data_IF_038039763265
#
_entry.id   IF_038039763265
#
_cell.length_a   1.000
_cell.length_b   1.000
_cell.length_c   1.000
_cell.angle_alpha   90.00
_cell.angle_beta   90.00
_cell.angle_gamma   90.00
#
_symmetry.space_group_name_H-M   'P 1'
#
loop_
_entity.id
_entity.type
_entity.pdbx_description
1 polymer ?
#
# COMPACT_ATOMS: atom_id res chain seq x y z
N UNK A 1 -32.56 4.43 11.01
CA UNK A 1 -31.36 5.34 11.92
C UNK A 1 -30.72 5.36 12.55
N UNK A 2 -30.82 4.77 13.64
CA UNK A 2 -29.86 4.53 14.73
C UNK A 2 -28.24 4.27 13.74
N UNK A 3 -28.09 3.52 12.26
CA UNK A 3 -26.89 2.81 12.02
C UNK A 3 -26.57 3.86 10.93
N UNK A 4 -27.37 4.68 10.17
CA UNK A 4 -26.67 5.94 9.64
C UNK A 4 -26.23 6.87 10.79
N UNK A 5 -26.88 7.44 11.30
CA UNK A 5 -25.96 8.27 12.29
C UNK A 5 -24.72 8.22 13.24
N UNK A 6 -24.44 6.42 12.72
CA UNK A 6 -23.24 6.01 13.61
C UNK A 6 -21.89 6.44 12.40
N UNK A 7 -23.11 6.49 11.25
CA UNK A 7 -21.91 6.39 9.74
C UNK A 7 -21.32 7.53 9.56
N UNK A 8 -22.38 8.47 10.14
CA UNK A 8 -22.23 9.90 10.14
C UNK A 8 -21.14 10.85 10.94
N UNK A 9 -21.15 9.83 12.11
CA UNK A 9 -20.47 10.21 13.32
C UNK A 9 -18.76 9.99 12.59
N UNK A 10 -19.02 8.54 12.30
CA UNK A 10 -17.66 8.39 11.62
C UNK A 10 -16.54 9.05 10.60
N UNK A 11 -18.06 9.34 9.73
CA UNK A 11 -17.53 10.38 8.20
C UNK A 11 -16.90 11.90 9.28
N UNK A 12 -17.35 12.04 10.59
CA UNK A 12 -16.84 13.41 10.58
C UNK A 12 -16.12 13.42 11.63
N UNK A 13 -15.63 12.50 12.29
CA UNK A 13 -14.15 12.60 12.67
C UNK A 13 -12.90 12.02 11.79
N UNK A 14 -13.34 11.46 10.58
CA UNK A 14 -12.45 11.56 9.56
C UNK A 14 -12.35 12.95 8.87
N UNK A 15 -12.96 13.74 8.83
CA UNK A 15 -13.15 14.99 8.65
C UNK A 15 -12.48 16.46 9.08
N UNK A 16 -12.20 15.85 10.64
CA UNK A 16 -10.71 16.74 10.94
C UNK A 16 -9.81 16.42 11.17
N UNK A 17 -9.61 15.33 10.26
CA UNK A 17 -8.08 14.98 10.26
C UNK A 17 -7.57 15.60 8.59
N UNK A 18 -8.19 16.29 7.61
CA UNK A 18 -8.24 17.11 6.85
C UNK A 18 -7.96 18.18 6.76
N UNK A 19 -7.73 18.31 8.07
CA UNK A 19 -7.53 20.54 8.16
C UNK A 19 -5.72 20.32 8.40
N UNK A 20 -4.96 19.50 8.26
CA UNK A 20 -3.38 20.18 8.08
C UNK A 20 -3.21 19.68 6.92
N UNK A 21 -3.83 19.64 5.73
CA UNK A 21 -3.18 20.13 4.10
C UNK A 21 -2.66 21.83 4.07
N UNK A 22 -1.81 22.06 4.83
CA UNK A 22 -0.90 23.02 4.46
C UNK A 22 -0.11 22.56 3.62
N UNK A 23 -0.34 23.51 2.35
CA UNK A 23 0.64 23.82 1.29
C UNK A 23 0.78 22.58 0.23
N UNK A 24 0.30 23.44 -0.93
CA UNK A 24 0.15 23.01 -2.50
C UNK A 24 0.73 21.38 -2.70
N UNK A 25 1.14 20.75 -2.10
CA UNK A 25 2.07 19.27 -2.82
C UNK A 25 0.96 17.92 -2.97
N UNK A 26 -0.17 18.11 -3.14
CA UNK A 26 -1.11 16.93 -3.39
C UNK A 26 -0.28 16.08 -4.32
N UNK A 27 0.35 15.03 -4.45
CA UNK A 27 0.35 13.77 -5.52
C UNK A 27 -0.34 12.86 -5.75
N UNK A 28 -0.22 12.21 -6.78
CA UNK A 28 -1.25 11.37 -6.95
C UNK A 28 -0.43 9.57 -7.13
N UNK A 29 -0.78 9.12 -7.18
CA UNK A 29 -0.20 7.75 -7.30
C UNK A 29 -1.33 6.61 -7.76
N UNK A 30 -0.78 6.15 -8.89
CA UNK A 30 -1.33 4.90 -9.63
C UNK A 30 -0.89 3.52 -9.46
N UNK A 31 -1.67 2.71 -8.88
CA UNK A 31 -0.70 1.74 -8.28
C UNK A 31 -1.16 0.27 -8.94
N UNK A 32 -1.10 -0.93 -9.51
CA UNK A 32 -1.19 -1.83 -9.61
C UNK A 32 -0.88 -3.22 -8.58
N UNK A 33 -1.39 -4.00 -8.56
CA UNK A 33 -1.13 -4.81 -7.48
C UNK A 33 -1.44 -6.14 -7.96
N UNK A 34 -0.70 -7.42 -7.95
CA UNK A 34 -0.66 -8.75 -8.69
C UNK A 34 -0.62 -9.62 -7.17
N UNK A 35 -1.35 -10.60 -7.14
CA UNK A 35 -0.96 -11.41 -6.43
C UNK A 35 -1.52 -13.19 -7.16
N UNK A 36 -0.93 -13.36 -8.28
CA UNK A 36 -1.50 -14.71 -8.81
C UNK A 36 -0.84 -16.04 -8.49
N UNK A 37 -1.95 -17.09 -8.18
CA UNK A 37 -1.38 -18.03 -7.58
C UNK A 37 -0.81 -19.22 -8.77
N UNK A 38 0.50 -19.75 -8.86
CA UNK A 38 1.25 -20.27 -9.48
C UNK A 38 0.44 -21.96 -9.57
N UNK A 39 0.76 -22.22 -7.88
CA UNK A 39 0.48 -23.50 -7.56
C UNK A 39 -0.73 -23.60 -6.47
N UNK A 40 -1.11 -24.81 -5.70
CA UNK A 40 -2.11 -24.52 -4.10
C UNK A 40 -0.84 -24.13 -3.29
N UNK A 41 -0.06 -23.95 -2.97
CA UNK A 41 0.81 -23.24 -2.19
C UNK A 41 1.97 -21.81 -2.82
N UNK A 42 2.24 -21.51 -3.81
CA UNK A 42 2.69 -20.43 -4.74
C UNK A 42 1.98 -19.75 -4.97
N UNK A 43 2.45 -18.35 -5.10
CA UNK A 43 2.10 -17.45 -5.66
C UNK A 43 3.28 -16.36 -6.11
N UNK A 44 2.96 -16.04 -7.35
CA UNK A 44 3.62 -14.63 -8.27
C UNK A 44 3.08 -13.17 -7.78
N UNK A 45 4.46 -12.28 -7.25
CA UNK A 45 3.33 -11.50 -6.98
C UNK A 45 4.05 -10.37 -7.43
N UNK A 46 3.42 -9.50 -8.53
CA UNK A 46 3.81 -8.42 -9.39
C UNK A 46 3.47 -6.81 -8.77
N UNK A 47 3.98 -5.80 -8.73
CA UNK A 47 3.36 -4.58 -8.67
C UNK A 47 4.17 -3.67 -9.38
N UNK A 48 3.19 -2.68 -9.63
CA UNK A 48 3.83 -1.04 -11.01
C UNK A 48 2.73 -0.31 -9.66
N UNK A 49 3.88 0.65 -9.54
CA UNK A 49 3.18 2.17 -8.81
C UNK A 49 4.18 3.11 -9.75
N UNK A 50 2.95 3.81 -10.44
CA UNK A 50 3.32 5.36 -10.84
C UNK A 50 3.19 6.48 -10.09
N UNK A 51 3.91 6.89 -9.45
CA UNK A 51 3.54 8.17 -8.74
C UNK A 51 4.26 9.27 -9.40
N UNK A 52 3.12 10.53 -9.11
CA UNK A 52 3.50 12.03 -9.31
C UNK A 52 3.91 13.02 -8.33
N UNK A 53 4.23 13.87 -8.45
CA UNK A 53 4.58 15.80 -7.67
C UNK A 53 2.31 15.63 -7.69
N UNK A 54 1.81 15.84 -8.81
CA UNK A 54 0.92 16.33 -9.44
C UNK A 54 -0.79 15.52 -9.60
N UNK A 55 -1.05 15.90 -9.89
CA UNK A 55 -2.34 14.68 -10.91
C UNK A 55 -1.41 13.37 -11.75
N UNK A 56 -1.02 14.38 -12.70
CA UNK A 56 -0.80 13.43 -14.40
C UNK A 56 0.77 14.03 -14.93
N UNK A 57 1.61 13.60 -15.11
CA UNK A 57 2.62 13.81 -15.89
C UNK A 57 3.99 14.61 -15.35
N UNK A 58 3.93 14.80 -14.41
CA UNK A 58 5.27 15.11 -13.19
C UNK A 58 5.66 13.93 -12.24
N UNK A 59 6.02 13.16 -13.01
CA UNK A 59 6.98 11.73 -12.31
C UNK A 59 8.00 12.14 -11.45
N UNK A 60 7.15 11.80 -9.80
CA UNK A 60 8.08 11.32 -9.06
C UNK A 60 8.91 10.08 -8.42
N UNK A 61 8.37 9.21 -8.66
CA UNK A 61 8.42 7.66 -8.61
C UNK A 61 8.16 6.48 -9.34
N UNK A 62 8.70 5.94 -10.35
CA UNK A 62 8.29 4.85 -10.82
C UNK A 62 8.87 3.35 -10.06
N UNK A 63 7.87 2.53 -9.43
CA UNK A 63 8.33 1.01 -9.16
C UNK A 63 7.93 0.36 -9.70
N UNK A 64 8.57 -0.66 -10.00
CA UNK A 64 8.36 -2.38 -10.50
C UNK A 64 8.87 -3.20 -9.26
N UNK A 65 8.04 -4.32 -8.65
CA UNK A 65 8.33 -5.05 -7.83
C UNK A 65 7.47 -6.40 -8.39
N UNK A 66 8.47 -7.43 -7.97
CA UNK A 66 8.20 -9.04 -8.38
C UNK A 66 8.80 -9.90 -7.43
N UNK A 67 8.10 -10.71 -6.60
CA UNK A 67 8.47 -12.03 -6.10
C UNK A 67 7.93 -13.09 -5.94
N UNK A 68 8.19 -14.05 -5.54
CA UNK A 68 8.03 -15.11 -5.12
C UNK A 68 7.30 -15.54 -3.57
N UNK A 69 5.76 -16.01 -3.84
CA UNK A 69 5.16 -16.14 -2.52
C UNK A 69 4.99 -17.43 -2.23
N UNK A 70 5.34 -18.11 -0.31
CA UNK A 70 4.58 -19.02 -0.14
C UNK A 70 3.78 -19.15 0.64
N UNK A 71 2.41 -19.99 0.57
CA UNK A 71 1.22 -20.02 1.33
C UNK A 71 1.84 -20.90 2.57
N UNK A 72 2.46 -20.26 3.83
CA UNK A 72 2.10 -21.73 5.27
C UNK A 72 1.33 -21.90 5.57
N UNK A 73 -0.09 -20.82 5.47
CA UNK A 73 -1.01 -21.68 5.60
C UNK A 73 -2.13 -21.11 4.67
N UNK A 74 -3.59 -22.08 4.48
CA UNK A 74 -4.51 -21.93 3.16
C UNK A 74 -4.59 -20.54 2.78
N UNK A 75 -5.26 -20.11 3.63
CA UNK A 75 -5.53 -18.27 3.90
C UNK A 75 -5.11 -16.93 4.36
N UNK A 76 -3.94 -17.29 5.38
CA UNK A 76 -3.57 -16.45 6.53
C UNK A 76 -2.28 -15.94 6.62
N UNK A 77 -1.43 -16.88 6.26
CA UNK A 77 0.22 -16.93 6.59
C UNK A 77 0.73 -17.02 4.84
N UNK A 78 1.86 -16.26 4.89
CA UNK A 78 2.36 -16.15 3.64
C UNK A 78 3.71 -15.48 3.78
N UNK A 79 4.90 -15.63 3.13
CA UNK A 79 6.09 -15.73 2.89
C UNK A 79 6.53 -15.20 1.53
N UNK A 80 7.12 -14.65 1.85
CA UNK A 80 7.30 -13.81 0.37
C UNK A 80 9.01 -13.20 -0.08
N UNK A 81 9.81 -13.64 -0.76
CA UNK A 81 11.12 -13.01 -1.13
C UNK A 81 11.06 -12.36 -2.83
N UNK A 82 11.43 -11.27 -2.83
CA UNK A 82 11.23 -10.35 -4.13
C UNK A 82 12.13 -9.61 -4.07
N UNK A 83 12.01 -9.08 -5.15
CA UNK A 83 13.04 -8.04 -5.78
C UNK A 83 11.91 -6.38 -6.27
N UNK A 84 13.08 -5.61 -5.97
CA UNK A 84 12.44 -3.94 -6.72
C UNK A 84 13.17 -3.56 -7.80
N UNK A 85 12.63 -2.80 -8.71
CA UNK A 85 13.73 -1.61 -9.29
C UNK A 85 12.44 -0.16 -8.88
N UNK A 86 13.45 0.65 -8.60
CA UNK A 86 12.74 2.03 -8.44
C UNK A 86 13.43 3.37 -9.13
N UNK A 87 12.93 3.46 -9.80
CA UNK A 87 13.27 5.04 -10.59
C UNK A 87 12.58 5.96 -9.86
N UNK A 88 13.59 7.40 -9.25
CA UNK A 88 13.17 8.28 -8.67
C UNK A 88 13.49 9.76 -9.13
N UNK A 89 13.04 10.53 -9.14
CA UNK A 89 13.23 11.97 -10.15
C UNK A 89 12.76 13.12 -8.86
N UNK A 90 13.37 13.17 -7.98
CA UNK A 90 13.11 14.36 -6.73
C UNK A 90 13.59 15.48 -7.22
N UNK A 91 13.03 16.46 -7.36
CA UNK A 91 13.59 18.09 -7.35
C UNK A 91 14.71 18.29 -6.36
N UNK A 92 15.78 18.97 -7.51
CA UNK A 92 16.76 19.04 -6.55
C UNK A 92 17.04 20.66 -7.11
N UNK A 93 17.16 21.71 -6.31
CA UNK A 93 17.26 23.13 -6.81
C UNK A 93 16.46 23.39 -8.06
N UNK A 94 14.84 23.10 -7.66
CA UNK A 94 14.52 23.46 -9.09
C UNK A 94 14.62 22.46 -10.37
N UNK A 95 15.88 21.26 -10.74
CA UNK A 95 15.95 20.28 -11.64
C UNK A 95 15.40 19.06 -11.11
N UNK A 96 14.68 17.93 -12.03
CA UNK A 96 14.95 16.69 -11.74
C UNK A 96 15.88 16.00 -11.56
N UNK A 97 16.53 15.39 -10.35
CA UNK A 97 17.38 14.30 -10.62
C UNK A 97 16.91 12.86 -10.63
N UNK A 98 17.57 12.39 -11.56
CA UNK A 98 17.41 10.65 -11.54
C UNK A 98 18.25 9.77 -10.47
N UNK A 99 17.38 9.50 -9.89
CA UNK A 99 18.17 8.07 -9.24
C UNK A 99 17.57 6.95 -9.18
N UNK A 100 18.33 5.62 -9.72
CA UNK A 100 18.17 4.38 -9.56
C UNK A 100 18.02 3.50 -7.55
N UNK A 101 17.41 2.85 -7.64
CA UNK A 101 17.75 2.37 -5.89
C UNK A 101 17.08 0.35 -6.97
N UNK A 102 18.08 -0.57 -6.31
CA UNK A 102 17.51 -1.52 -6.51
C UNK A 102 17.19 -2.48 -4.90
N UNK A 103 16.02 -2.75 -5.22
CA UNK A 103 15.83 -3.50 -3.73
C UNK A 103 15.19 -5.28 -3.46
N UNK A 104 16.04 -6.20 -2.46
CA UNK A 104 15.77 -7.49 -2.34
C UNK A 104 14.78 -6.98 -0.82
N UNK A 105 13.79 -7.87 -0.63
CA UNK A 105 12.86 -8.05 0.51
C UNK A 105 12.31 -9.36 0.44
N UNK A 106 12.26 -9.35 2.25
CA UNK A 106 11.68 -10.62 2.74
C UNK A 106 10.30 -9.64 3.21
N UNK A 107 8.92 -10.78 3.33
CA UNK A 107 8.02 -10.03 3.64
C UNK A 107 7.10 -11.55 4.26
N UNK A 108 6.77 -11.24 5.44
CA UNK A 108 5.76 -11.83 5.59
C UNK A 108 4.34 -11.07 6.11
N UNK A 109 3.16 -11.88 5.44
CA UNK A 109 1.80 -11.28 5.64
C UNK A 109 1.11 -12.41 6.84
N UNK A 110 0.55 -12.04 8.04
CA UNK A 110 -0.40 -12.58 8.38
C UNK A 110 -1.75 -11.83 8.53
N UNK A 111 -3.22 -12.30 8.15
CA UNK A 111 -4.39 -12.31 7.95
C UNK A 111 -5.13 -12.76 9.21
N UNK A 112 -6.09 -11.95 9.78
CA UNK A 112 -7.35 -12.42 11.01
C UNK A 112 -8.34 -11.65 10.33
N UNK A 113 -9.26 -12.33 11.05
CA UNK A 113 -10.90 -11.72 10.86
C UNK A 113 -11.85 -12.12 12.29
N UNK A 114 -12.23 -10.97 12.51
CA UNK A 114 -13.26 -10.57 13.16
C UNK A 114 -14.37 -10.09 12.88
N UNK A 115 -15.56 -11.16 12.48
CA UNK A 115 -16.33 -10.50 12.10
C UNK A 115 -16.65 -10.01 10.72
N UNK A 116 -16.82 -8.92 10.98
CA UNK A 116 -16.68 -7.55 9.37
C UNK A 116 -15.32 -7.31 9.75
N UNK A 117 -14.46 -7.29 10.46
CA UNK A 117 -13.15 -6.68 10.00
C UNK A 117 -12.15 -7.73 9.84
N UNK A 118 -11.38 -7.15 8.56
CA UNK A 118 -10.41 -8.56 8.07
C UNK A 118 -9.05 -7.05 8.22
N UNK A 119 -8.61 -8.22 9.01
CA UNK A 119 -7.11 -7.58 9.63
C UNK A 119 -6.18 -7.83 8.72
N UNK A 120 -5.21 -7.49 8.26
CA UNK A 120 -3.63 -7.70 7.58
C UNK A 120 -2.52 -7.38 8.52
N UNK A 121 -1.44 -7.74 8.82
CA UNK A 121 -0.37 -7.36 9.12
C UNK A 121 0.53 -7.58 7.94
N UNK A 122 1.61 -6.36 7.82
CA UNK A 122 2.51 -7.32 7.10
C UNK A 122 3.70 -6.92 7.73
N UNK A 123 5.08 -7.84 7.88
CA UNK A 123 6.32 -7.68 8.16
C UNK A 123 7.38 -7.46 6.73
N UNK A 124 7.88 -6.19 6.29
CA UNK A 124 8.66 -6.48 5.79
C UNK A 124 10.13 -5.44 5.97
N UNK A 125 11.53 -6.70 5.68
CA UNK A 125 12.70 -6.09 5.63
C UNK A 125 13.36 -6.13 4.08
N UNK A 126 13.53 -4.74 3.92
CA UNK A 126 14.10 -4.43 2.47
C UNK A 126 15.83 -3.92 2.69
N UNK A 127 16.50 -5.00 1.92
CA UNK A 127 18.00 -4.25 2.13
C UNK A 127 17.74 -3.45 0.52
N UNK A 128 18.29 -2.01 0.76
CA UNK A 128 18.30 -1.13 -0.68
C UNK A 128 19.70 -0.67 -0.82
N UNK A 129 19.77 -1.25 -2.01
CA UNK A 129 21.11 -0.77 -3.31
C UNK A 129 20.70 0.47 -3.97
N UNK A 130 21.72 1.35 -3.09
CA UNK A 130 21.63 2.96 -4.07
C UNK A 130 22.60 2.99 -4.82
N UNK A 131 23.23 4.21 -5.74
CA UNK A 131 24.19 3.87 -6.76
C UNK A 131 25.12 4.12 -5.66
N UNK A 132 25.77 4.75 -4.69
CA UNK A 132 26.76 4.92 -3.64
C UNK A 132 26.40 4.08 -2.23
N UNK A 133 25.32 3.73 -2.07
CA UNK A 133 25.06 3.83 -0.50
C UNK A 133 24.17 2.16 -0.37
N UNK A 134 24.36 1.21 0.79
CA UNK A 134 23.53 0.13 0.98
C UNK A 134 22.99 0.86 2.50
N UNK A 135 21.40 0.16 2.66
CA UNK A 135 21.00 0.57 3.63
C UNK A 135 19.98 -0.67 3.90
N UNK A 136 19.34 -0.81 4.93
CA UNK A 136 18.35 -1.77 5.51
C UNK A 136 17.58 -1.10 6.16
N UNK A 137 15.99 -1.44 5.76
CA UNK A 137 14.95 -1.13 6.16
C UNK A 137 13.48 -1.38 6.99
N UNK A 138 13.56 -1.78 8.03
CA UNK A 138 11.97 -2.28 8.30
C UNK A 138 10.85 -1.53 7.77
N UNK A 139 9.96 -2.85 8.03
CA UNK A 139 8.30 -1.71 7.53
C UNK A 139 7.20 -2.49 8.29
N UNK A 140 6.52 -2.40 8.66
CA UNK A 140 5.02 -2.59 9.28
C UNK A 140 3.99 -1.72 9.24
N UNK A 141 2.84 -2.83 8.29
CA UNK A 141 2.05 -2.19 7.95
C UNK A 141 0.85 -3.49 8.75
N UNK A 142 -0.34 -2.05 9.48
CA UNK A 142 -1.64 -2.74 9.76
C UNK A 142 -2.73 -2.01 8.98
N UNK A 143 -3.50 -3.20 8.29
CA UNK A 143 -4.47 -3.01 7.35
C UNK A 143 -5.58 -3.32 8.26
N UNK A 144 -6.44 -2.49 7.74
CA UNK A 144 -7.97 -2.76 7.97
C UNK A 144 -8.53 -2.74 7.10
N UNK A 145 -9.92 -3.99 6.65
CA UNK A 145 -10.93 -3.49 5.72
C UNK A 145 -12.46 -4.15 5.96
N UNK A 146 -13.22 -3.10 5.82
CA UNK A 146 -14.89 -3.04 6.13
C UNK A 146 -15.46 -3.36 5.76
N UNK A 147 -16.33 -4.50 4.99
CA UNK A 147 -17.30 -4.32 3.96
C UNK A 147 -18.51 -3.40 4.60
N UNK A 148 -19.17 -2.59 3.94
CA UNK A 148 -20.37 -1.79 3.63
C UNK A 148 -21.78 -2.44 4.03
N UNK A 149 -21.98 -2.64 2.35
CA UNK A 149 -23.07 -3.41 2.07
C UNK A 149 -23.35 -4.94 2.31
N UNK A 150 -22.28 -5.52 2.21
CA UNK A 150 -22.24 -6.82 2.63
C UNK A 150 -21.68 -7.50 3.56
N UNK A 151 -21.82 -8.65 4.55
CA UNK A 151 -21.64 -9.33 5.79
C UNK A 151 -19.74 -9.30 5.62
N UNK A 152 -19.44 -9.62 4.10
CA UNK A 152 -18.10 -10.12 3.78
C UNK A 152 -17.70 -9.78 3.19
N UNK A 153 -16.50 -9.64 2.82
CA UNK A 153 -15.79 -9.14 1.44
C UNK A 153 -16.33 -9.92 -0.33
N UNK A 154 -17.04 -9.98 -0.50
CA UNK A 154 -17.59 -10.82 -1.64
C UNK A 154 -17.99 -9.92 -2.92
N UNK A 155 -17.81 -10.49 -4.25
CA UNK A 155 -18.01 -9.78 -5.30
C UNK A 155 -19.44 -8.65 -5.44
N UNK A 156 -19.07 -7.67 -5.81
CA UNK A 156 -20.17 -6.36 -5.94
C UNK A 156 -20.16 -5.44 -4.19
N UNK A 157 -18.93 -6.05 -3.16
CA UNK A 157 -19.21 -5.55 -2.05
C UNK A 157 -18.37 -3.61 -2.41
N UNK A 158 -18.65 -3.12 -1.82
CA UNK A 158 -18.11 -1.78 -1.36
C UNK A 158 -17.66 -2.09 0.48
N UNK A 159 -16.12 -1.66 0.37
CA UNK A 159 -15.85 -1.56 1.71
C UNK A 159 -14.74 -0.23 1.75
N UNK A 160 -14.99 -0.29 3.45
CA UNK A 160 -13.97 0.54 3.41
C UNK A 160 -12.73 0.26 3.48
N UNK A 161 -11.41 0.54 3.57
CA UNK A 161 -9.63 0.19 3.41
C UNK A 161 -9.01 1.35 4.44
N UNK A 162 -8.38 0.98 5.57
CA UNK A 162 -7.70 1.67 6.30
C UNK A 162 -6.22 0.79 6.49
N UNK A 163 -4.88 1.49 6.23
CA UNK A 163 -4.00 1.38 7.22
C UNK A 163 -2.73 2.09 7.70
N UNK A 164 -2.29 1.61 8.87
CA UNK A 164 -1.27 2.29 9.27
C UNK A 164 0.59 1.71 8.89
N UNK A 165 1.63 2.04 8.16
CA UNK A 165 2.54 1.58 7.34
C UNK A 165 3.75 2.80 8.36
N UNK A 166 4.38 1.90 8.90
CA UNK A 166 5.70 2.44 10.20
C UNK A 166 6.79 1.85 8.92
N UNK A 167 8.19 2.84 8.73
CA UNK A 167 9.23 2.43 8.25
C UNK A 167 10.58 3.00 9.11
N UNK A 168 11.48 2.22 9.03
CA UNK A 168 12.27 1.98 10.06
C UNK A 168 13.25 1.67 9.44
N UNK A 169 14.57 2.99 9.74
CA UNK A 169 16.08 2.01 8.76
C UNK A 169 16.28 1.73 10.08
N UNK A 170 17.61 0.63 9.33
CA UNK A 170 18.74 -0.02 10.06
C UNK A 170 19.53 0.49 11.29
N UNK A 171 20.07 1.79 10.23
CA UNK A 171 21.08 2.99 10.38
C UNK A 171 19.97 4.39 11.06
N UNK A 172 21.05 5.04 11.37
CA UNK A 172 20.58 6.65 12.41
C UNK A 172 20.31 7.78 10.77
N UNK A 173 19.39 8.27 10.67
CA UNK A 173 17.89 7.88 11.80
C UNK A 173 16.99 6.84 11.50
N UNK A 174 16.70 6.33 13.03
CA UNK A 174 15.49 5.06 12.78
C UNK A 174 14.39 5.44 12.48
N UNK A 175 13.78 6.47 12.53
CA UNK A 175 12.63 6.92 11.92
C UNK A 175 12.89 7.27 10.63
N UNK A 176 12.31 6.73 9.41
CA UNK A 176 12.08 7.25 8.06
C UNK A 176 10.94 8.11 7.52
N UNK A 177 10.01 6.71 8.19
CA UNK A 177 8.70 7.68 7.39
C UNK A 177 6.97 7.25 8.02
N UNK A 178 6.11 7.54 8.20
CA UNK A 178 4.53 7.08 8.86
C UNK A 178 3.80 7.11 7.36
N UNK A 179 2.96 6.16 7.14
CA UNK A 179 1.71 6.43 6.23
C UNK A 179 0.55 6.13 7.19
N UNK A 180 -0.45 6.89 6.83
CA UNK A 180 -1.81 6.89 7.40
C UNK A 180 -2.46 6.71 6.17
N UNK A 181 -3.38 5.93 6.14
CA UNK A 181 -4.15 5.86 5.06
C UNK A 181 -5.65 5.40 4.94
N UNK A 182 -6.79 6.12 3.99
CA UNK A 182 -8.19 5.68 4.26
C UNK A 182 -8.81 5.60 2.93
N UNK A 183 -9.64 4.85 2.53
CA UNK A 183 -10.19 4.71 0.88
C UNK A 183 -11.31 3.91 1.08
N UNK A 184 -12.11 4.08 0.04
CA UNK A 184 -13.13 3.31 -0.42
C UNK A 184 -12.66 2.34 -1.57
N UNK A 185 -13.42 0.91 -1.31
CA UNK A 185 -13.11 -0.08 -2.15
C UNK A 185 -14.34 -0.59 -2.93
N UNK A 186 -14.19 -1.02 -3.94
CA UNK A 186 -15.23 -2.10 -4.95
C UNK A 186 -14.63 -3.21 -5.13
N UNK A 187 -15.49 -4.41 -4.88
CA UNK A 187 -14.65 -5.14 -5.62
C UNK A 187 -15.79 -6.13 -6.58
N UNK A 188 -14.97 -5.74 -7.51
CA UNK A 188 -15.74 -6.07 -9.03
C UNK A 188 -15.96 -7.73 -9.33
N UNK A 189 -14.52 -8.92 -8.74
CA UNK A 189 -15.11 -10.20 -8.66
C UNK A 189 -14.48 -10.76 -7.85
N UNK A 190 -14.35 -11.97 -7.83
CA UNK A 190 -13.69 -13.34 -6.41
C UNK A 190 -11.96 -12.92 -6.51
N UNK A 191 -11.33 -12.23 -8.10
CA UNK A 191 -10.10 -11.83 -7.91
C UNK A 191 -9.58 -10.31 -7.98
N UNK A 192 -10.62 -9.39 -8.46
CA UNK A 192 -10.04 -8.03 -8.66
C UNK A 192 -11.16 -6.99 -7.84
N UNK A 193 -10.57 -6.27 -7.54
CA UNK A 193 -10.95 -5.05 -7.15
C UNK A 193 -10.01 -3.65 -7.43
N UNK A 194 -10.75 -2.53 -6.95
CA UNK A 194 -10.27 -1.53 -6.85
C UNK A 194 -10.32 -0.70 -5.86
N UNK A 195 -9.33 0.27 -5.27
CA UNK A 195 -9.20 1.21 -4.28
C UNK A 195 -9.16 2.57 -4.90
N UNK A 196 -9.72 3.86 -3.83
CA UNK A 196 -9.70 5.26 -4.39
C UNK A 196 -9.54 5.88 -2.75
N UNK A 197 -8.76 6.20 -2.53
CA UNK A 197 -8.13 6.96 -1.36
C UNK A 197 -7.53 7.94 -1.03
N UNK A 198 -7.04 8.50 -0.03
CA UNK A 198 -5.94 9.73 0.50
C UNK A 198 -5.14 8.96 1.18
N UNK A 199 -4.00 9.28 1.32
CA UNK A 199 -2.67 8.75 2.05
C UNK A 199 -1.68 10.13 2.76
N UNK A 200 -2.28 10.29 4.11
CA UNK A 200 -0.96 11.41 4.61
C UNK A 200 0.44 10.35 4.66
N UNK A 201 1.46 10.86 4.38
CA UNK A 201 2.92 10.53 4.69
C UNK A 201 3.64 11.68 5.62
N UNK A 202 3.71 10.91 6.63
CA UNK A 202 4.44 11.23 7.31
C UNK A 202 5.82 11.40 7.94
N UNK A 203 6.71 12.42 7.99
CA UNK A 203 8.45 12.34 7.46
C UNK A 203 8.82 13.44 8.81
N UNK A 204 9.88 13.39 9.37
CA UNK A 204 10.33 14.16 10.60
C UNK A 204 10.02 15.90 10.37
N UNK A 205 10.39 16.35 8.95
CA UNK A 205 10.29 17.54 8.68
C UNK A 205 9.04 17.86 7.93
N UNK A 206 8.39 17.06 7.30
CA UNK A 206 7.94 17.30 6.04
C UNK A 206 6.40 16.20 6.14
N UNK A 207 5.13 17.01 5.90
CA UNK A 207 3.82 15.97 5.81
C UNK A 207 3.74 15.47 4.52
N UNK A 208 3.41 15.10 3.77
CA UNK A 208 2.83 14.96 2.06
C UNK A 208 1.84 14.22 2.22
N UNK A 209 0.50 15.08 1.48
CA UNK A 209 -1.30 13.92 1.17
C UNK A 209 -0.81 13.69 -0.35
N UNK A 210 -1.03 12.21 -0.51
CA UNK A 210 -1.60 11.57 -1.82
C UNK A 210 -2.94 10.94 -2.19
N UNK A 211 -2.85 11.41 -3.07
CA UNK A 211 -4.56 10.46 -3.41
C UNK A 211 -4.02 9.37 -4.49
N UNK A 212 -4.51 7.96 -3.71
CA UNK A 212 -4.05 6.93 -4.38
C UNK A 212 -5.19 6.16 -5.42
N UNK A 213 -4.51 5.60 -5.98
CA UNK A 213 -5.68 4.93 -6.99
C UNK A 213 -5.28 3.62 -7.27
N UNK A 214 -5.93 2.58 -6.66
CA UNK A 214 -5.25 0.84 -6.54
C UNK A 214 -5.91 -0.63 -7.29
N UNK A 215 -5.62 -0.67 -7.97
CA UNK A 215 -5.60 -1.34 -8.54
C UNK A 215 -5.59 -2.99 -8.71
N UNK A 216 -5.94 -4.00 -7.93
CA UNK A 216 -5.90 -5.72 -7.15
C UNK A 216 -6.12 -6.71 -8.13
N UNK A 217 -5.39 -7.28 -8.63
CA UNK A 217 -5.79 -8.17 -9.32
C UNK A 217 -4.86 -9.96 -9.23
N UNK A 218 -5.52 -11.02 -8.56
CA UNK A 218 -5.19 -12.09 -8.24
C UNK A 218 -5.78 -13.21 -8.90
N UNK A 219 -6.19 -12.82 -9.88
CA UNK A 219 -6.17 -14.24 -11.24
C UNK A 219 -5.29 -15.01 -10.81
N UNK A 220 -5.51 -16.44 -10.74
CA UNK A 220 -4.20 -17.47 -10.88
C UNK A 220 -3.76 -17.95 -12.34
N UNK A 221 -2.62 -17.71 -12.35
CA UNK A 221 -1.82 -18.30 -13.50
C UNK A 221 -2.48 -19.83 -13.67
N UNK A 222 -2.94 -21.02 -13.10
CA UNK A 222 -3.10 -22.14 -13.33
C UNK A 222 -5.00 -22.30 -13.13
N UNK A 223 -5.19 -22.74 -13.90
CA UNK A 223 -6.58 -23.32 -13.85
C UNK A 223 -6.14 -24.50 -12.83
N UNK A 224 -7.26 -24.52 -11.72
CA UNK A 224 -7.35 -25.63 -10.42
C UNK A 224 -8.18 -26.91 -11.34
#
# INVERSE_FOLDING_TARGET
>A
MRFLRKVAVAVLCFGSVLSFAQENDLGAWYMYFGNNKISKKLNFHNEIQYRNFDGIGDLEQLLIRTGIGYDLTENNNNVLLGYGFILSQPYVKGEKVENIEHRIFQQFITKQKFGRFNLQHRYRLEERFLQDDFRMRFRYLLGLNIPINNKEMLPKTLYVSAYNEIFLNLDSPVFDRNRVYGALGYIINKNMRIEAGYMNQLQENKNRGQIQIGFYNNIPFTKN
#
